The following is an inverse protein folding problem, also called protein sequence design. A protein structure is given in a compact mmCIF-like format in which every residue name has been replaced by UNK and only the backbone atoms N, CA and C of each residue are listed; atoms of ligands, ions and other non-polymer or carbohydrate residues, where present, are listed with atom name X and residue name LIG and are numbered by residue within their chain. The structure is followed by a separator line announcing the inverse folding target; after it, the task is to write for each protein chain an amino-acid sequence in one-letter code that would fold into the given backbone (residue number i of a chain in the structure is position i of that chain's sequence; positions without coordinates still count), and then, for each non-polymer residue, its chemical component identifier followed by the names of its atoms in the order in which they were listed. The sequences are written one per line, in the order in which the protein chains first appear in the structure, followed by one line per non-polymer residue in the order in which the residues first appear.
data_IF_768161740691
#
_entry.id   IF_768161740691
#
_cell.length_a   1.000
_cell.length_b   1.000
_cell.length_c   1.000
_cell.angle_alpha   90.00
_cell.angle_beta   90.00
_cell.angle_gamma   90.00
#
_symmetry.space_group_name_H-M   'P 1'
#
loop_
_entity.id
_entity.type
_entity.pdbx_description
1 polymer ?
#
# COMPACT_ATOMS: atom_id res chain seq x y z
N UNK A 1 -3.94 -30.33 9.76
CA UNK A 1 -3.56 -29.42 10.35
C UNK A 1 -2.26 -28.96 10.05
N UNK A 2 -1.12 -29.86 9.19
CA UNK A 2 0.28 -29.12 9.32
C UNK A 2 0.00 -28.24 8.03
N UNK A 3 -0.57 -28.25 7.09
CA UNK A 3 -0.72 -27.08 6.05
C UNK A 3 -0.96 -25.43 6.64
N UNK A 4 -1.75 -25.64 7.55
CA UNK A 4 -2.44 -24.25 8.14
C UNK A 4 -1.18 -23.94 9.15
N UNK A 5 -0.30 -24.57 9.86
CA UNK A 5 0.83 -24.36 10.30
C UNK A 5 1.80 -23.76 9.24
N UNK A 6 2.60 -24.38 7.96
CA UNK A 6 3.01 -23.91 7.55
C UNK A 6 2.72 -22.92 6.74
N UNK A 7 1.33 -22.42 6.24
CA UNK A 7 0.79 -21.33 5.84
C UNK A 7 1.45 -20.03 6.93
N UNK A 8 1.48 -20.12 8.60
CA UNK A 8 1.69 -19.20 9.37
C UNK A 8 3.04 -18.93 9.83
N UNK A 9 3.79 -20.13 9.50
CA UNK A 9 5.32 -19.94 9.23
C UNK A 9 5.89 -19.55 8.29
N UNK A 10 5.36 -19.58 6.98
CA UNK A 10 5.88 -18.79 5.87
C UNK A 10 5.72 -17.51 6.23
N UNK A 11 3.92 -16.61 6.78
CA UNK A 11 4.10 -15.10 7.20
C UNK A 11 4.95 -14.81 8.10
N UNK A 12 5.44 -16.02 9.13
CA UNK A 12 6.56 -15.49 9.64
C UNK A 12 7.70 -15.09 9.52
N UNK A 13 8.15 -16.56 8.37
CA UNK A 13 9.32 -15.89 7.71
C UNK A 13 9.76 -14.99 6.64
N UNK A 14 7.94 -14.76 5.93
CA UNK A 14 8.14 -13.01 5.05
C UNK A 14 8.33 -11.82 6.07
N UNK A 15 7.85 -11.71 7.15
CA UNK A 15 7.62 -10.92 8.37
C UNK A 15 8.91 -10.51 8.22
N UNK A 16 9.99 -11.74 9.05
CA UNK A 16 11.26 -11.73 8.78
C UNK A 16 12.68 -11.01 8.11
N UNK A 17 12.05 -11.80 7.18
CA UNK A 17 12.89 -11.44 6.95
C UNK A 17 12.64 -9.80 5.77
N UNK A 18 11.42 -9.12 5.46
CA UNK A 18 10.80 -7.89 5.32
C UNK A 18 11.57 -6.73 6.04
N UNK A 19 11.10 -7.13 7.78
CA UNK A 19 11.90 -6.50 9.01
C UNK A 19 13.70 -5.93 8.66
N UNK A 20 14.02 -7.16 8.03
CA UNK A 20 15.44 -7.38 8.03
C UNK A 20 15.73 -6.55 6.66
N UNK A 21 15.05 -6.53 5.99
CA UNK A 21 15.38 -5.85 4.28
C UNK A 21 14.92 -4.65 4.69
N UNK A 22 14.08 -3.57 5.35
CA UNK A 22 13.64 -2.75 5.24
C UNK A 22 14.37 -1.43 5.45
N UNK A 23 15.35 -1.26 6.08
CA UNK A 23 16.36 -0.17 6.30
C UNK A 23 17.84 0.12 5.03
N UNK A 24 17.42 -0.82 4.40
CA UNK A 24 18.33 -0.88 2.91
C UNK A 24 17.36 0.03 2.18
N UNK A 25 16.10 0.41 2.22
CA UNK A 25 15.22 1.01 1.10
C UNK A 25 15.41 2.51 1.11
N UNK A 26 14.79 3.29 -0.12
CA UNK A 26 14.97 4.61 0.01
C UNK A 26 13.83 5.14 1.08
N UNK A 27 12.73 4.54 1.66
CA UNK A 27 12.12 5.13 3.23
C UNK A 27 12.07 3.71 3.38
N UNK A 28 11.43 3.57 4.51
CA UNK A 28 10.98 2.90 5.59
C UNK A 28 9.63 2.46 5.25
N UNK A 29 9.04 1.37 5.23
CA UNK A 29 7.60 0.37 4.98
C UNK A 29 7.06 0.74 6.04
N UNK A 30 7.45 0.08 7.52
CA UNK A 30 7.20 0.37 9.01
C UNK A 30 6.19 -0.83 9.22
N UNK A 31 5.83 -1.30 10.17
CA UNK A 31 5.98 -2.68 10.51
C UNK A 31 4.43 -2.65 10.41
N UNK A 32 3.22 -2.21 10.43
CA UNK A 32 2.07 -2.38 9.68
C UNK A 32 2.05 -2.77 8.57
N UNK A 33 2.88 -2.12 7.22
CA UNK A 33 2.99 -2.21 5.96
C UNK A 33 3.54 -3.68 5.56
N UNK A 34 4.34 -4.39 6.36
CA UNK A 34 4.97 -5.14 6.90
C UNK A 34 3.92 -6.37 6.80
N UNK A 35 3.50 -6.34 8.34
CA UNK A 35 2.51 -7.48 8.32
C UNK A 35 1.33 -7.49 7.62
N UNK A 36 0.42 -6.08 6.85
CA UNK A 36 -0.04 -6.57 5.54
C UNK A 36 0.31 -7.16 4.59
N UNK A 37 1.52 -7.30 3.98
CA UNK A 37 2.13 -7.91 3.31
C UNK A 37 2.33 -9.69 3.96
N UNK A 38 2.72 -9.19 4.65
CA UNK A 38 2.76 -10.82 5.19
C UNK A 38 1.52 -11.84 5.84
N UNK A 39 0.41 -11.14 5.57
CA UNK A 39 -0.63 -11.64 5.67
C UNK A 39 -1.75 -12.12 3.86
N UNK A 40 -0.94 -10.65 3.30
CA UNK A 40 -1.68 -11.24 2.31
C UNK A 40 -0.80 -12.86 1.41
N UNK A 41 0.23 -13.13 1.64
CA UNK A 41 0.79 -14.18 1.81
C UNK A 41 -0.01 -15.34 2.43
N UNK A 42 0.09 -15.05 3.35
CA UNK A 42 -1.11 -15.71 4.05
C UNK A 42 -2.05 -16.31 3.54
N UNK A 43 -2.96 -15.33 2.80
CA UNK A 43 -4.51 -14.83 2.83
C UNK A 43 -4.41 -16.08 1.13
N UNK A 44 -2.96 -15.47 0.23
CA UNK A 44 -2.99 -16.45 -1.51
C UNK A 44 -2.78 -17.74 -1.55
N UNK A 45 -2.01 -18.52 -0.08
CA UNK A 45 -1.99 -20.24 0.28
C UNK A 45 -3.27 -20.62 0.83
N UNK A 46 -4.47 -19.90 1.63
CA UNK A 46 -5.64 -20.23 1.87
C UNK A 46 -6.56 -20.09 0.65
N UNK A 47 -6.23 -19.22 -0.21
CA UNK A 47 -7.19 -18.70 -1.55
C UNK A 47 -6.80 -20.32 -2.34
N UNK A 48 -5.20 -21.01 -2.49
CA UNK A 48 -4.83 -21.81 -3.79
C UNK A 48 -5.70 -23.17 -2.69
N UNK A 49 -5.47 -23.00 -1.41
CA UNK A 49 -6.25 -24.55 -0.84
C UNK A 49 -7.19 -24.53 -1.20
N UNK A 50 -8.45 -23.52 -0.78
CA UNK A 50 -9.82 -23.80 -1.25
C UNK A 50 -10.55 -23.98 -2.74
N UNK A 51 -9.33 -23.41 -3.24
CA UNK A 51 -9.45 -23.73 -5.13
C UNK A 51 -9.52 -25.10 -5.07
N UNK A 52 -8.16 -25.74 -4.77
CA UNK A 52 -8.02 -26.96 -5.14
C UNK A 52 -9.06 -28.21 -4.36
N UNK A 53 -9.05 -27.64 -3.49
CA UNK A 53 -10.11 -28.14 -2.85
C UNK A 53 -11.63 -28.21 -3.57
N UNK A 54 -11.97 -27.54 -3.45
CA UNK A 54 -13.29 -27.01 -4.57
C UNK A 54 -12.79 -27.43 -5.67
N UNK A 55 -12.12 -27.56 -6.14
CA UNK A 55 -11.99 -28.03 -7.69
C UNK A 55 -11.46 -29.72 -7.70
N UNK A 56 -11.43 -30.54 -6.77
CA UNK A 56 -11.51 -31.76 -6.67
C UNK A 56 -12.67 -32.40 -6.12
N UNK A 57 -13.53 -31.34 -4.99
CA UNK A 57 -14.84 -31.88 -4.85
C UNK A 57 -16.09 -31.50 -6.06
N UNK A 58 -15.78 -30.62 -7.15
CA UNK A 58 -16.66 -30.49 -8.00
C UNK A 58 -16.28 -31.93 -9.26
N UNK A 59 -15.17 -32.34 -9.20
CA UNK A 59 -14.61 -33.46 -9.79
C UNK A 59 -15.00 -34.94 -9.38
N UNK A 60 -15.10 -34.87 -7.95
CA UNK A 60 -15.96 -35.81 -7.25
C UNK A 60 -17.24 -36.35 -7.51
N UNK A 61 -17.68 -34.87 -7.37
CA UNK A 61 -19.45 -34.75 -7.47
C UNK A 61 -20.23 -35.08 -9.31
N UNK A 62 -18.94 -34.30 -10.26
CA UNK A 62 -19.30 -34.83 -11.50
C UNK A 62 -19.73 -36.39 -12.01
N UNK A 63 -18.36 -36.76 -10.93
CA UNK A 63 -18.51 -38.71 -11.51
C UNK A 63 -18.40 -39.02 -13.23
N UNK A 64 -18.03 -38.42 -14.04
CA UNK A 64 -18.54 -38.87 -15.33
C UNK A 64 -17.84 -39.69 -15.50
N UNK A 65 -17.94 -41.05 -16.42
CA UNK A 65 -17.02 -42.07 -17.10
C UNK A 65 -15.81 -41.20 -18.66
N UNK A 66 -16.88 -40.50 -18.77
CA UNK A 66 -16.23 -39.56 -19.64
C UNK A 66 -15.00 -38.34 -19.43
N UNK A 67 -13.69 -38.69 -19.52
CA UNK A 67 -12.54 -37.86 -19.43
C UNK A 67 -12.52 -36.33 -19.68
N UNK A 68 -13.13 -36.29 -20.89
CA UNK A 68 -13.33 -34.88 -21.53
C UNK A 68 -14.16 -34.00 -20.62
N UNK A 69 -15.44 -34.46 -19.95
CA UNK A 69 -16.44 -34.02 -19.09
C UNK A 69 -15.55 -33.68 -17.68
N UNK A 70 -15.02 -34.74 -17.32
CA UNK A 70 -14.24 -34.28 -15.59
C UNK A 70 -13.53 -32.87 -15.69
N UNK A 71 -12.13 -32.96 -17.29
CA UNK A 71 -11.58 -31.95 -17.04
C UNK A 71 -12.06 -30.57 -17.63
N UNK A 72 -13.26 -30.74 -18.52
CA UNK A 72 -14.03 -29.42 -18.40
C UNK A 72 -14.61 -28.98 -17.41
N UNK A 73 -14.91 -29.81 -16.58
CA UNK A 73 -15.54 -29.55 -15.17
C UNK A 73 -14.85 -28.79 -13.71
N UNK A 74 -13.75 -29.39 -14.12
CA UNK A 74 -12.33 -29.02 -13.15
C UNK A 74 -11.91 -27.86 -13.68
N UNK A 75 -11.28 -27.29 -15.01
CA UNK A 75 -11.11 -25.78 -15.20
C UNK A 75 -12.23 -25.13 -15.18
N UNK A 76 -13.16 -25.44 -15.52
CA UNK A 76 -14.37 -24.67 -15.29
C UNK A 76 -14.49 -24.50 -13.92
N UNK A 77 -14.72 -25.08 -12.70
CA UNK A 77 -14.71 -24.76 -11.18
C UNK A 77 -13.78 -24.04 -10.81
N UNK A 78 -12.39 -24.36 -11.36
CA UNK A 78 -11.12 -23.96 -10.66
C UNK A 78 -11.11 -22.33 -11.39
N UNK A 79 -11.93 -21.89 -12.67
CA UNK A 79 -11.34 -20.93 -12.83
C UNK A 79 -11.98 -20.24 -12.40
N UNK A 80 -13.31 -20.18 -11.76
CA UNK A 80 -14.81 -19.45 -11.40
C UNK A 80 -14.20 -19.43 -9.87
N UNK A 81 -13.87 -20.46 -9.27
CA UNK A 81 -13.46 -20.59 -7.84
C UNK A 81 -12.49 -19.17 -7.36
N UNK A 82 -11.30 -19.68 -8.39
CA UNK A 82 -10.04 -18.39 -8.41
C UNK A 82 -10.31 -17.28 -8.83
N UNK A 83 -11.10 -16.73 -9.85
CA UNK A 83 -12.24 -15.54 -9.99
C UNK A 83 -12.40 -15.46 -9.06
N UNK A 84 -13.21 -15.93 -8.51
CA UNK A 84 -14.03 -15.02 -7.21
C UNK A 84 -13.51 -15.06 -6.17
N UNK A 85 -12.38 -15.75 -5.84
CA UNK A 85 -11.58 -15.45 -4.45
C UNK A 85 -11.01 -14.15 -4.47
N UNK A 86 -10.03 -14.38 -5.75
CA UNK A 86 -9.59 -12.79 -6.00
C UNK A 86 -10.21 -11.46 -6.28
N UNK A 87 -11.15 -11.27 -6.30
CA UNK A 87 -12.54 -10.51 -6.69
C UNK A 87 -13.03 -10.23 -5.05
N UNK A 88 -13.15 -11.29 -4.21
CA UNK A 88 -13.29 -10.66 -2.76
C UNK A 88 -12.54 -10.17 -1.89
N UNK A 89 -11.03 -10.79 -2.29
CA UNK A 89 -10.14 -10.55 -1.80
C UNK A 89 -9.73 -8.89 -1.79
N UNK A 90 -9.92 -8.25 -3.17
CA UNK A 90 -9.14 -7.10 -3.80
C UNK A 90 -9.42 -6.20 -2.09
N UNK A 91 -8.57 -5.49 -1.89
CA UNK A 91 -8.90 -4.77 -0.58
C UNK A 91 -9.04 -3.17 -1.48
N UNK A 92 -9.32 -1.93 -0.58
CA UNK A 92 -9.63 -0.43 -0.86
C UNK A 92 -7.97 0.12 -1.07
N UNK A 93 -8.04 1.21 -1.80
CA UNK A 93 -6.36 1.42 -1.35
C UNK A 93 -6.75 3.68 -1.41
N UNK A 94 -5.36 4.29 -1.03
CA UNK A 94 -5.94 5.22 -0.72
C UNK A 94 -6.58 6.30 -1.88
N UNK A 95 -7.14 6.36 -2.79
CA UNK A 95 -7.11 6.46 -3.93
C UNK A 95 -9.43 6.53 -3.68
N UNK A 96 -9.22 5.82 -2.99
CA UNK A 96 -10.57 5.23 -2.62
C UNK A 96 -11.18 6.31 -1.69
N UNK A 97 -10.68 6.36 -0.55
CA UNK A 97 -10.74 7.43 0.59
C UNK A 97 -10.15 8.46 0.74
N UNK A 98 -8.83 9.34 -0.39
CA UNK A 98 -8.87 10.70 -0.64
C UNK A 98 -9.05 11.11 -1.65
N UNK A 99 -8.94 12.28 -2.01
CA UNK A 99 -8.18 13.20 -3.19
C UNK A 99 -7.27 13.63 -3.36
N UNK A 100 -6.37 13.24 -4.42
CA UNK A 100 -5.01 13.61 -4.36
C UNK A 100 -4.49 14.54 -5.59
N UNK A 101 -4.11 15.22 -5.28
CA UNK A 101 -3.24 16.06 -5.94
C UNK A 101 -1.52 17.25 -6.17
N UNK A 102 -1.13 17.71 -6.73
CA UNK A 102 -0.29 17.83 -6.60
C UNK A 102 -0.44 19.71 -5.60
N UNK A 103 0.44 19.56 -4.36
CA UNK A 103 0.76 20.69 -3.94
C UNK A 103 1.77 21.72 -4.57
N UNK A 104 1.89 23.23 -4.11
CA UNK A 104 2.44 24.42 -4.45
C UNK A 104 3.29 24.38 -3.21
N UNK A 105 4.90 24.08 -3.79
CA UNK A 105 5.70 24.17 -3.01
C UNK A 105 6.20 25.88 -2.98
N UNK A 106 6.22 25.96 -1.62
CA UNK A 106 6.98 27.25 -1.07
C UNK A 106 8.01 27.12 -0.33
N UNK A 107 9.18 27.83 -0.71
CA UNK A 107 10.37 27.76 0.46
C UNK A 107 10.85 28.90 0.97
N UNK A 108 10.89 29.01 1.98
CA UNK A 108 10.95 30.28 2.67
C UNK A 108 12.00 30.37 3.74
N UNK A 109 13.18 30.89 3.34
CA UNK A 109 14.59 30.58 4.31
C UNK A 109 14.87 28.99 3.95
N UNK A 110 14.95 28.36 5.39
CA UNK A 110 15.32 27.01 5.75
C UNK A 110 14.12 26.30 5.50
N UNK A 111 12.70 27.41 5.44
CA UNK A 111 11.37 26.45 5.20
C UNK A 111 10.82 26.00 4.62
N UNK A 112 10.29 24.80 4.11
CA UNK A 112 9.20 23.90 3.34
C UNK A 112 8.09 23.99 3.36
N UNK A 113 7.06 24.65 2.81
CA UNK A 113 5.84 24.75 2.74
C UNK A 113 4.98 24.40 1.67
N UNK A 114 3.70 23.37 1.78
CA UNK A 114 3.23 23.14 0.81
C UNK A 114 1.30 23.66 0.78
N UNK A 115 0.94 23.96 0.22
CA UNK A 115 -0.28 24.51 0.33
C UNK A 115 -0.52 25.45 1.22
N UNK A 116 0.65 26.22 1.97
CA UNK A 116 0.57 26.74 3.22
C UNK A 116 0.75 25.80 4.57
N UNK A 117 1.12 25.17 4.37
CA UNK A 117 1.26 23.82 5.28
C UNK A 117 2.60 23.90 5.43
N UNK A 118 2.82 24.21 6.66
CA UNK A 118 4.77 24.00 6.86
C UNK A 118 5.32 22.37 7.12
N UNK A 119 5.69 22.08 6.27
CA UNK A 119 6.75 20.94 6.37
C UNK A 119 7.76 20.71 7.37
N UNK A 120 9.01 21.31 7.13
CA UNK A 120 10.20 20.88 7.96
C UNK A 120 10.89 22.51 7.60
N UNK A 121 12.11 22.68 8.31
CA UNK A 121 12.97 23.50 8.85
C UNK A 121 13.99 23.24 7.77
N UNK A 122 14.08 21.65 7.29
CA UNK A 122 15.88 21.44 7.57
C UNK A 122 16.21 21.74 6.08
N UNK A 123 16.19 22.71 4.97
CA UNK A 123 16.05 23.12 3.74
C UNK A 123 16.89 24.03 4.14
N UNK A 124 18.15 24.36 5.13
CA UNK A 124 18.93 25.16 5.66
C UNK A 124 19.90 25.91 4.52
N UNK A 125 20.61 24.01 3.74
CA UNK A 125 21.42 24.49 3.09
C UNK A 125 21.60 25.07 1.42
N UNK A 126 21.59 25.27 0.84
CA UNK A 126 20.88 26.26 -0.30
C UNK A 126 21.28 25.53 -1.51
N UNK A 127 22.37 24.37 -1.60
CA UNK A 127 22.29 23.36 -2.51
C UNK A 127 20.66 22.39 -2.10
N UNK A 128 20.26 21.88 -0.97
CA UNK A 128 19.46 21.55 -0.79
C UNK A 128 17.67 22.08 -0.92
N UNK A 129 17.86 23.43 -1.01
CA UNK A 129 16.75 24.25 -1.80
C UNK A 129 16.71 24.23 -2.93
N UNK A 130 17.75 24.30 -3.46
CA UNK A 130 18.00 24.26 -5.37
C UNK A 130 17.56 22.97 -5.54
N UNK A 131 17.55 22.04 -5.17
CA UNK A 131 17.61 20.88 -5.34
C UNK A 131 15.88 20.43 -5.23
N UNK A 132 15.56 20.77 -4.12
CA UNK A 132 14.07 21.08 -3.65
C UNK A 132 13.20 21.57 -4.89
N UNK A 133 13.80 22.37 -4.73
CA UNK A 133 12.83 23.69 -5.70
C UNK A 133 12.47 23.35 -7.14
N UNK A 134 14.30 22.78 -7.82
CA UNK A 134 13.82 22.40 -9.25
C UNK A 134 13.11 20.60 -9.46
N UNK A 135 13.43 20.00 -8.39
CA UNK A 135 13.09 18.93 -8.85
C UNK A 135 11.96 17.91 -7.63
N UNK A 136 12.50 19.00 -6.55
CA UNK A 136 10.49 18.48 -5.32
C UNK A 136 9.19 18.50 -6.05
N UNK A 137 8.81 17.20 -5.21
CA UNK A 137 7.22 17.35 -5.81
C UNK A 137 6.55 17.03 -4.58
N UNK A 138 5.46 17.61 -4.34
CA UNK A 138 4.64 17.44 -3.11
C UNK A 138 3.25 16.74 -3.57
N UNK A 139 2.59 15.96 -3.03
CA UNK A 139 1.50 15.01 -2.88
C UNK A 139 0.48 15.39 -1.74
N UNK A 140 -0.90 16.43 -1.99
CA UNK A 140 -1.68 16.62 -0.77
C UNK A 140 -3.13 15.40 -0.69
N UNK A 141 -3.03 14.83 -0.07
CA UNK A 141 -4.01 14.19 0.48
C UNK A 141 -5.09 14.49 0.86
N UNK A 142 -6.28 14.81 0.73
CA UNK A 142 -7.83 15.36 1.00
C UNK A 142 -8.63 14.23 1.41
N UNK A 143 -8.70 13.63 3.02
CA UNK A 143 -9.85 13.19 3.43
C UNK A 143 -11.40 13.50 2.93
N UNK A 144 -11.77 12.23 2.26
CA UNK A 144 -13.40 12.72 1.67
C UNK A 144 -13.89 12.91 2.56
N UNK A 145 -13.93 12.21 3.91
CA UNK A 145 -14.88 11.76 5.46
C UNK A 145 -14.20 12.05 6.42
N UNK A 146 -14.62 12.88 7.83
CA UNK A 146 -14.04 12.65 8.91
C UNK A 146 -13.46 10.92 8.86
N UNK A 147 -14.66 9.93 8.78
CA UNK A 147 -13.87 8.60 9.32
C UNK A 147 -12.53 8.02 8.39
N UNK A 148 -12.51 8.57 7.12
CA UNK A 148 -10.73 8.35 6.56
C UNK A 148 -10.21 9.32 6.53
N UNK A 149 -10.29 10.43 7.50
CA UNK A 149 -9.28 11.64 8.02
C UNK A 149 -8.74 10.64 8.87
N UNK A 150 -8.98 9.57 10.13
CA UNK A 150 -8.58 8.37 10.63
C UNK A 150 -7.86 7.91 9.97
N UNK A 151 -7.81 7.34 8.98
CA UNK A 151 -7.11 6.72 8.30
C UNK A 151 -5.96 7.12 7.70
N UNK A 152 -6.06 8.31 7.11
CA UNK A 152 -4.68 9.19 6.51
C UNK A 152 -3.77 9.55 8.02
N UNK A 153 -4.46 10.11 8.62
CA UNK A 153 -3.63 10.70 9.62
C UNK A 153 -2.85 10.02 10.29
N UNK A 154 -3.07 8.13 10.19
CA UNK A 154 -1.98 6.99 10.69
C UNK A 154 -0.85 7.19 10.31
N UNK A 155 0.46 7.40 11.16
CA UNK A 155 1.76 7.62 10.62
C UNK A 155 1.94 6.21 9.91
N UNK A 156 1.66 5.48 10.53
CA UNK A 156 2.11 3.86 9.69
C UNK A 156 1.75 3.91 7.61
N UNK A 157 0.26 4.78 7.91
CA UNK A 157 -0.63 4.75 6.62
C UNK A 157 0.20 5.93 5.34
N UNK A 158 0.91 6.90 6.29
CA UNK A 158 1.43 8.10 5.94
C UNK A 158 3.28 7.83 5.29
N UNK A 159 3.71 6.79 6.10
CA UNK A 159 5.06 5.78 5.68
C UNK A 159 4.95 5.18 5.01
N UNK A 160 3.56 4.68 4.60
CA UNK A 160 2.90 3.54 3.58
C UNK A 160 3.37 3.96 1.96
N UNK A 161 2.69 5.56 2.06
CA UNK A 161 2.23 5.90 1.13
C UNK A 161 3.77 6.34 0.13
N UNK A 162 4.37 7.26 1.38
CA UNK A 162 5.90 7.89 0.76
C UNK A 162 6.52 6.40 0.52
N UNK A 163 6.56 5.34 0.92
CA UNK A 163 7.24 4.07 0.51
C UNK A 163 6.89 3.80 -0.96
N UNK A 164 5.74 3.60 -1.45
CA UNK A 164 5.21 3.17 -2.18
C UNK A 164 5.50 3.92 -3.40
N UNK A 165 5.59 5.40 -3.56
CA UNK A 165 6.31 6.12 -3.93
C UNK A 165 7.51 6.17 -4.25
N UNK A 166 8.44 6.37 -3.45
CA UNK A 166 10.08 6.39 -2.88
C UNK A 166 10.87 5.20 -3.93
N UNK A 167 10.40 3.54 -3.41
CA UNK A 167 9.97 2.64 -4.14
C UNK A 167 10.22 2.78 -5.43
N UNK A 168 8.83 3.52 -6.25
CA UNK A 168 9.09 3.25 -7.25
C UNK A 168 9.24 4.35 -8.56
N UNK A 169 9.50 5.21 -7.81
CA UNK A 169 10.15 6.34 -8.68
C UNK A 169 11.78 6.49 -8.39
N UNK A 170 12.69 6.03 -6.72
CA UNK A 170 13.64 6.16 -6.30
C UNK A 170 13.14 7.33 -5.50
N UNK A 171 14.33 7.96 -4.44
CA UNK A 171 14.42 9.33 -3.38
C UNK A 171 15.28 9.65 -3.51
N UNK A 172 15.99 10.99 -3.64
CA UNK A 172 17.54 11.36 -3.14
C UNK A 172 16.65 11.56 -1.41
N UNK A 173 18.05 12.45 -0.88
CA UNK A 173 18.07 12.10 0.69
C UNK A 173 16.56 13.00 1.35
N UNK A 174 15.92 13.84 0.54
CA UNK A 174 15.03 14.60 1.27
C UNK A 174 13.14 13.88 1.30
N UNK A 175 13.08 13.20 2.19
CA UNK A 175 11.50 12.47 2.04
C UNK A 175 10.92 12.96 3.22
N UNK A 176 9.60 13.74 2.91
CA UNK A 176 8.76 14.56 4.30
C UNK A 176 7.57 13.88 4.23
N UNK A 177 6.73 13.77 5.26
CA UNK A 177 5.55 13.89 5.12
C UNK A 177 4.80 14.23 7.01
N UNK A 178 3.97 14.94 6.60
CA UNK A 178 3.14 16.04 7.51
C UNK A 178 1.96 15.44 7.59
N UNK A 179 1.32 15.75 8.43
CA UNK A 179 -0.20 16.08 9.25
C UNK A 179 -0.86 17.69 9.17
N UNK A 180 -1.22 18.34 8.65
CA UNK A 180 -2.07 19.48 8.85
C UNK A 180 -3.24 19.24 9.88
N UNK A 181 -3.19 19.93 11.12
CA UNK A 181 -3.87 19.97 12.02
C UNK A 181 -5.41 20.02 12.10
N UNK A 182 -5.43 21.62 11.52
CA UNK A 182 -6.65 22.17 10.87
C UNK A 182 -7.69 21.46 10.25
N UNK A 183 -7.19 20.99 9.14
CA UNK A 183 -7.81 20.46 7.81
C UNK A 183 -8.25 18.92 7.84
N UNK A 184 -7.09 17.96 8.23
CA UNK A 184 -6.64 16.71 8.18
C UNK A 184 -6.00 16.46 7.22
N UNK A 185 -5.70 17.29 6.19
CA UNK A 185 -5.08 16.90 5.40
C UNK A 185 -3.02 16.92 5.01
N UNK A 186 -3.05 15.55 4.35
CA UNK A 186 -1.45 15.05 4.58
C UNK A 186 -0.62 15.38 3.50
N UNK A 187 0.53 16.14 3.63
CA UNK A 187 1.11 16.13 2.43
C UNK A 187 2.63 14.73 2.60
N UNK A 188 2.70 14.92 1.13
CA UNK A 188 3.87 13.82 0.93
C UNK A 188 5.06 14.13 0.14
N UNK A 189 5.87 14.72 0.48
CA UNK A 189 7.23 15.57 -0.20
C UNK A 189 8.04 15.31 -0.33
N UNK A 190 9.04 14.72 -1.39
CA UNK A 190 10.23 14.29 -1.56
C UNK A 190 10.43 14.68 -2.74
N UNK A 191 11.81 14.39 -3.00
CA UNK A 191 12.59 14.70 -4.32
C UNK A 191 12.83 13.25 -4.87
N UNK A 192 11.89 12.75 -5.83
CA UNK A 192 11.75 11.38 -6.96
C UNK A 192 13.82 12.00 -7.86
N UNK A 193 13.94 10.24 -7.98
CA UNK A 193 15.51 10.14 -9.31
C UNK A 193 13.91 10.17 -10.52
N UNK A 194 13.62 9.89 -10.85
CA UNK A 194 12.53 9.76 -11.79
C UNK A 194 11.16 10.84 -11.77
N UNK A 195 11.36 11.62 -12.10
CA UNK A 195 10.38 12.86 -12.26
C UNK A 195 8.95 12.42 -13.50
N UNK A 196 7.93 11.60 -12.81
CA UNK A 196 6.87 11.11 -13.88
C UNK A 196 6.08 11.64 -12.47
N UNK A 197 5.06 12.76 -12.93
CA UNK A 197 4.02 13.40 -11.74
C UNK A 197 2.82 12.67 -11.93
N UNK A 198 2.38 12.00 -12.85
CA UNK A 198 0.97 11.07 -12.92
C UNK A 198 0.71 10.09 -12.42
N UNK A 199 2.31 9.69 -12.81
CA UNK A 199 2.60 7.83 -12.67
C UNK A 199 2.94 8.07 -11.27
N UNK A 200 3.89 8.81 -10.08
CA UNK A 200 4.03 9.31 -8.92
C UNK A 200 2.91 9.56 -8.19
N UNK A 201 1.67 10.10 -8.99
CA UNK A 201 0.59 10.03 -8.29
C UNK A 201 -0.67 8.62 -8.64
N UNK A 202 -0.42 7.95 -9.12
CA UNK A 202 -0.69 7.23 -9.80
C UNK A 202 -0.66 6.24 -8.54
N UNK A 203 1.29 6.11 -8.41
CA UNK A 203 1.32 4.78 -7.40
C UNK A 203 0.73 5.17 -5.97
N UNK A 204 0.75 6.79 -5.53
CA UNK A 204 0.19 7.37 -3.78
C UNK A 204 -1.20 6.36 -3.96
N UNK A 205 -2.22 6.74 -5.60
CA UNK A 205 -3.72 6.47 -5.13
C UNK A 205 -3.73 4.92 -5.14
N UNK A 206 -2.82 3.97 -5.35
CA UNK A 206 -2.91 2.26 -5.21
C UNK A 206 -2.40 2.01 -4.15
N UNK A 207 -1.56 2.93 -3.56
CA UNK A 207 -1.66 2.21 -1.76
C UNK A 207 -2.17 1.94 -1.15
N UNK A 208 -2.10 0.30 -0.47
CA UNK A 208 -3.28 -0.41 0.11
C UNK A 208 -3.21 0.43 1.35
N UNK A 209 -4.61 0.09 1.92
CA UNK A 209 -5.32 0.67 3.12
C UNK A 209 -4.83 -0.33 4.13
N UNK A 210 -3.90 0.03 5.27
CA UNK A 210 -3.58 -0.61 6.46
C UNK A 210 -4.53 -1.32 7.30
N UNK A 211 -4.66 -2.61 7.20
CA UNK A 211 -5.22 -3.38 8.13
C UNK A 211 -5.26 -3.00 9.95
N UNK A 212 -4.37 -2.55 10.20
CA UNK A 212 -4.27 -1.99 11.79
C UNK A 212 -4.84 -0.75 12.13
N UNK A 213 -5.15 -0.08 10.77
CA UNK A 213 -5.91 1.56 10.74
C UNK A 213 -7.57 0.80 10.97
N UNK A 214 -7.73 0.11 9.64
CA UNK A 214 -9.01 -0.47 9.16
C UNK A 214 -9.71 -1.25 10.95
N UNK A 215 -8.71 -1.53 11.64
CA UNK A 215 -9.39 -2.24 12.82
C UNK A 215 -9.48 -1.01 14.13
N UNK A 216 -9.25 0.07 14.23
CA UNK A 216 -9.54 0.92 15.12
C UNK A 216 -10.86 1.75 14.13
N UNK A 217 -11.15 1.93 13.35
CA UNK A 217 -12.29 2.10 12.81
C UNK A 217 -13.51 2.01 12.90
N UNK A 218 -13.54 0.26 13.22
CA UNK A 218 -14.49 -1.05 13.53
C UNK A 218 -15.24 -0.61 14.63
N UNK A 219 -14.09 -0.33 15.49
CA UNK A 219 -14.31 -0.47 17.16
C UNK A 219 -15.00 0.65 17.67
N UNK A 220 -15.26 1.78 17.01
CA UNK A 220 -16.17 2.79 17.77
C UNK A 220 -17.17 3.22 16.68
#
# INVERSE_FOLDING_TARGET
MLAIQHFRDIRKQIQESLEQTDPVGFAPRGSAYIDGISKTFEARNYICLLTSLGTVLVLYLVGSEIVWINAAAALAAGAVLMGGMVRFTKGKCIGDICTLHFGEIDIRGSELYVDGIWITAALGVEKKRALFRQEGVALVAVPKSEKQRLTLENGGQRAAILYDVARSFGAKELLFTKRSFPDGRIVIAFVPIISDKEKIMTAARETPILESVRKRTRRR
#
